data_IF_680817791215
#
_entry.id   IF_680817791215
#
_cell.length_a   1.000
_cell.length_b   1.000
_cell.length_c   1.000
_cell.angle_alpha   90.00
_cell.angle_beta   90.00
_cell.angle_gamma   90.00
#
_symmetry.space_group_name_H-M   'P 1'
#
loop_
_entity.id
_entity.type
_entity.pdbx_description
1 polymer ?
#
# COMPACT_ATOMS: atom_id res chain seq x y z
N UNK A 1 -16.46 -0.27 -7.59
CA UNK A 1 -15.83 1.00 -8.25
C UNK A 1 -15.33 0.78 -9.82
N UNK A 2 -15.83 2.02 -10.18
CA UNK A 2 -15.26 1.49 -11.86
C UNK A 2 -13.80 2.06 -11.77
N UNK A 3 -12.55 1.36 -12.65
CA UNK A 3 -11.59 2.04 -12.61
C UNK A 3 -11.67 2.59 -13.94
N UNK A 4 -10.59 3.92 -13.79
CA UNK A 4 -10.74 4.73 -15.10
C UNK A 4 -9.45 4.39 -15.79
N UNK A 5 -8.85 4.73 -16.76
CA UNK A 5 -7.97 4.89 -17.29
C UNK A 5 -7.25 5.54 -16.61
N UNK A 6 -7.08 6.90 -16.59
CA UNK A 6 -6.50 7.62 -15.56
C UNK A 6 -6.02 7.44 -14.21
N UNK A 7 -7.10 6.17 -13.66
CA UNK A 7 -6.44 5.40 -12.41
C UNK A 7 -5.70 4.68 -12.63
N UNK A 8 -5.99 4.20 -13.60
CA UNK A 8 -4.95 2.68 -14.06
C UNK A 8 -3.63 3.29 -14.21
N UNK A 9 -3.39 4.76 -15.02
CA UNK A 9 -2.17 5.18 -15.10
C UNK A 9 -1.18 5.72 -14.10
N UNK A 10 -2.27 6.77 -13.13
CA UNK A 10 -1.88 6.91 -11.98
C UNK A 10 -0.78 5.24 -10.85
N UNK A 11 -1.92 4.25 -11.16
CA UNK A 11 -1.61 3.22 -10.48
C UNK A 11 -0.36 2.33 -11.02
N UNK A 12 -0.22 2.57 -12.15
CA UNK A 12 0.84 2.34 -13.48
C UNK A 12 1.84 2.63 -13.14
N UNK A 13 2.03 3.97 -12.81
CA UNK A 13 3.50 5.00 -12.54
C UNK A 13 3.92 4.21 -11.18
N UNK A 14 2.64 4.20 -10.14
CA UNK A 14 2.82 4.37 -8.64
C UNK A 14 3.53 3.07 -8.31
N UNK A 15 2.64 1.90 -8.40
CA UNK A 15 3.19 0.65 -8.58
C UNK A 15 4.01 -0.24 -9.10
N UNK A 16 4.86 0.60 -10.35
CA UNK A 16 5.59 -0.18 -11.30
C UNK A 16 4.85 -0.96 -12.06
N UNK A 17 3.45 -1.25 -12.64
CA UNK A 17 2.97 -2.15 -13.01
C UNK A 17 3.68 -2.50 -14.57
N UNK A 18 3.82 -3.50 -15.03
CA UNK A 18 4.18 -4.19 -15.76
C UNK A 18 3.49 -4.87 -17.35
N UNK A 19 2.89 -3.42 -18.23
CA UNK A 19 2.27 -3.69 -18.77
C UNK A 19 2.70 -5.38 -20.25
N UNK A 20 3.86 -5.42 -20.03
CA UNK A 20 4.30 -6.42 -20.74
C UNK A 20 4.10 -7.58 -20.27
N UNK A 21 3.83 -7.47 -18.62
CA UNK A 21 3.84 -9.06 -17.95
C UNK A 21 2.27 -9.00 -17.36
N UNK A 22 1.47 -8.04 -17.79
CA UNK A 22 0.09 -8.23 -17.61
C UNK A 22 -0.71 -8.85 -18.01
N UNK A 23 -2.02 -9.36 -18.08
CA UNK A 23 -2.69 -10.22 -19.11
C UNK A 23 -4.21 -9.61 -18.88
N UNK A 24 -4.83 -9.87 -19.66
CA UNK A 24 -6.38 -9.48 -20.06
C UNK A 24 -7.03 -11.12 -20.59
N UNK A 25 -7.76 -11.50 -19.82
CA UNK A 25 -8.56 -13.09 -20.77
C UNK A 25 -9.38 -12.54 -21.12
N UNK A 26 -9.51 -13.64 -22.18
CA UNK A 26 -11.00 -13.51 -22.95
C UNK A 26 -11.94 -15.06 -22.96
N UNK A 27 -12.65 -15.10 -22.73
CA UNK A 27 -13.75 -16.30 -23.35
C UNK A 27 -14.37 -15.96 -23.99
N UNK A 28 -14.46 -16.31 -25.81
CA UNK A 28 -14.65 -15.89 -26.96
C UNK A 28 -14.87 -13.78 -27.12
N UNK A 29 -15.68 -13.37 -26.76
CA UNK A 29 -15.42 -11.99 -26.67
C UNK A 29 -15.36 -11.46 -25.31
N UNK A 30 -15.50 -12.28 -24.10
CA UNK A 30 -15.94 -11.80 -22.72
C UNK A 30 -14.81 -11.43 -21.86
N UNK A 31 -14.26 -10.88 -21.56
CA UNK A 31 -13.37 -10.25 -20.27
C UNK A 31 -13.87 -11.69 -19.31
N UNK A 32 -12.76 -12.32 -19.00
CA UNK A 32 -12.98 -13.66 -18.33
C UNK A 32 -11.96 -13.16 -16.95
N UNK A 33 -10.33 -12.70 -16.90
CA UNK A 33 -9.67 -12.58 -16.08
C UNK A 33 -8.82 -11.59 -16.13
N UNK A 34 -8.17 -10.86 -15.80
CA UNK A 34 -7.40 -10.21 -15.51
C UNK A 34 -6.31 -10.40 -14.36
N UNK A 35 -4.82 -10.44 -14.74
CA UNK A 35 -3.62 -10.26 -13.99
C UNK A 35 -2.67 -8.67 -14.21
N UNK A 36 -2.46 -8.35 -13.45
CA UNK A 36 -1.77 -7.38 -12.96
C UNK A 36 -0.43 -7.63 -12.16
N UNK A 37 0.24 -7.34 -13.28
CA UNK A 37 2.29 -7.80 -12.70
C UNK A 37 3.11 -6.56 -12.41
N UNK A 38 2.98 -5.78 -11.27
CA UNK A 38 4.63 -5.01 -11.10
C UNK A 38 5.78 -5.55 -10.70
N UNK A 39 6.76 -5.07 -11.24
CA UNK A 39 8.12 -5.68 -11.31
C UNK A 39 9.37 -4.77 -10.93
N UNK A 40 10.19 -5.07 -9.96
CA UNK A 40 11.58 -4.42 -9.48
C UNK A 40 12.91 -5.10 -9.46
N UNK A 41 13.65 -5.24 -10.54
CA UNK A 41 14.72 -6.10 -10.41
C UNK A 41 14.59 -7.63 -10.62
N UNK A 42 14.22 -8.23 -9.69
CA UNK A 42 14.15 -9.84 -9.72
C UNK A 42 12.81 -9.90 -9.07
N UNK A 43 12.09 -8.90 -8.71
CA UNK A 43 10.97 -9.86 -7.75
C UNK A 43 9.86 -8.90 -8.85
N UNK A 44 8.80 -10.24 -9.26
CA UNK A 44 7.58 -9.21 -9.60
C UNK A 44 6.47 -9.37 -8.41
N UNK A 45 5.30 -8.36 -8.55
CA UNK A 45 4.40 -8.38 -7.62
C UNK A 45 3.10 -8.50 -8.38
N UNK A 46 2.10 -9.90 -7.94
CA UNK A 46 0.98 -9.58 -8.70
C UNK A 46 -0.03 -8.43 -7.86
N UNK A 47 0.09 -7.38 -8.75
CA UNK A 47 -0.76 -6.19 -8.36
C UNK A 47 -2.12 -6.12 -8.08
N UNK A 48 -2.59 -7.40 -9.03
CA UNK A 48 -4.24 -7.33 -8.92
C UNK A 48 -4.70 -8.62 -10.04
N UNK A 49 -5.26 -9.39 -9.22
CA UNK A 49 -5.88 -10.46 -10.22
C UNK A 49 -7.69 -10.60 -9.34
N UNK A 50 -8.50 -10.70 -10.84
CA UNK A 50 -9.84 -10.52 -10.71
C UNK A 50 -10.03 -11.80 -11.75
N UNK A 51 -10.98 -12.88 -11.29
CA UNK A 51 -12.08 -14.10 -12.88
C UNK A 51 -13.36 -13.07 -12.34
N UNK A 52 -13.84 -12.93 -13.66
CA UNK A 52 -15.01 -12.24 -13.83
C UNK A 52 -16.42 -13.28 -13.23
N UNK A 53 -17.38 -12.67 -12.20
CA UNK A 53 -18.55 -13.64 -11.78
C UNK A 53 -18.72 -15.26 -12.49
N UNK A 54 -19.25 -15.24 -13.86
CA UNK A 54 -19.43 -16.40 -14.48
C UNK A 54 -18.54 -17.30 -15.28
N UNK A 55 -17.26 -17.07 -14.56
CA UNK A 55 -16.12 -17.77 -14.76
C UNK A 55 -15.74 -18.52 -13.37
N UNK A 56 -15.65 -18.08 -12.35
CA UNK A 56 -15.26 -18.43 -11.28
C UNK A 56 -15.79 -19.69 -10.85
N UNK A 57 -15.02 -20.57 -9.31
CA UNK A 57 -15.38 -22.04 -9.52
C UNK A 57 -15.26 -23.13 -10.73
N UNK A 58 -14.32 -22.25 -11.87
CA UNK A 58 -14.19 -23.50 -12.79
C UNK A 58 -12.58 -23.68 -13.35
N UNK A 59 -11.50 -23.15 -11.98
CA UNK A 59 -10.30 -23.55 -11.99
C UNK A 59 -9.65 -22.43 -12.54
N UNK A 60 -10.02 -21.12 -13.80
CA UNK A 60 -9.77 -20.13 -13.95
C UNK A 60 -8.63 -19.64 -13.69
N UNK A 61 -8.82 -19.08 -12.25
CA UNK A 61 -8.11 -18.62 -11.22
C UNK A 61 -6.99 -19.26 -10.96
N UNK A 62 -6.53 -20.36 -11.11
CA UNK A 62 -5.11 -21.31 -10.68
C UNK A 62 -4.78 -21.28 -12.62
N UNK A 63 -5.42 -21.66 -13.36
CA UNK A 63 -4.94 -21.68 -14.45
C UNK A 63 -3.75 -20.21 -15.44
N UNK A 64 -4.42 -18.93 -15.06
CA UNK A 64 -3.98 -17.93 -15.16
C UNK A 64 -3.05 -17.60 -14.09
N UNK A 65 -2.92 -17.71 -12.70
CA UNK A 65 -1.82 -17.76 -12.18
C UNK A 65 -0.76 -18.77 -12.48
N UNK A 66 -0.78 -19.91 -12.57
CA UNK A 66 -0.29 -20.77 -13.42
C UNK A 66 1.02 -20.27 -14.58
N UNK A 67 0.10 -19.59 -15.57
CA UNK A 67 0.52 -19.04 -16.75
C UNK A 67 2.05 -17.83 -16.44
N UNK A 68 0.82 -17.03 -15.52
CA UNK A 68 1.90 -15.77 -14.81
C UNK A 68 3.26 -16.08 -13.78
N UNK A 69 2.93 -17.62 -12.83
CA UNK A 69 4.83 -17.92 -12.62
C UNK A 69 4.92 -18.62 -13.53
N UNK A 70 4.80 -19.31 -14.38
CA UNK A 70 5.48 -19.85 -15.65
C UNK A 70 6.13 -18.43 -16.51
N UNK A 71 5.41 -17.67 -16.58
CA UNK A 71 6.61 -16.25 -17.64
C UNK A 71 7.50 -15.53 -16.63
N UNK A 72 6.97 -15.64 -15.17
CA UNK A 72 8.19 -14.96 -14.27
C UNK A 72 9.01 -16.01 -14.55
N UNK A 73 9.03 -16.99 -14.16
CA UNK A 73 10.19 -18.14 -14.30
C UNK A 73 11.30 -18.00 -15.20
N UNK A 74 10.42 -17.59 -16.72
CA UNK A 74 11.27 -17.51 -17.90
C UNK A 74 11.71 -16.35 -17.88
N UNK A 75 11.20 -15.16 -17.12
CA UNK A 75 11.82 -14.22 -17.27
C UNK A 75 12.92 -14.04 -16.22
N UNK A 76 13.25 -15.23 -15.39
CA UNK A 76 14.49 -15.50 -14.16
C UNK A 76 13.84 -14.41 -13.36
N UNK A 77 13.02 -14.15 -12.89
CA UNK A 77 12.69 -13.81 -11.92
C UNK A 77 12.77 -14.40 -10.88
N UNK A 78 13.45 -14.03 -9.60
CA UNK A 78 13.60 -14.59 -8.10
C UNK A 78 12.67 -14.43 -7.45
N UNK A 79 11.50 -14.12 -7.27
CA UNK A 79 10.65 -14.04 -6.06
C UNK A 79 9.58 -13.86 -6.73
N UNK A 80 8.31 -14.19 -6.71
CA UNK A 80 6.88 -13.31 -6.51
C UNK A 80 6.18 -13.03 -5.17
N UNK A 81 5.71 -11.95 -5.11
CA UNK A 81 5.07 -11.51 -3.81
C UNK A 81 3.63 -10.89 -4.29
N UNK A 82 2.83 -10.95 -2.97
CA UNK A 82 1.62 -10.72 -3.48
C UNK A 82 0.82 -10.41 -1.72
N UNK A 83 0.03 -9.49 -2.31
CA UNK A 83 -1.03 -9.01 -0.50
C UNK A 83 -2.67 -9.50 -1.21
N UNK A 84 -2.83 -10.17 -0.19
CA UNK A 84 -4.45 -11.19 0.04
C UNK A 84 -4.67 -10.68 1.27
N UNK A 85 -6.07 -10.34 1.01
CA UNK A 85 -6.94 -10.21 2.19
C UNK A 85 -7.37 -11.42 2.66
N UNK A 86 -6.90 -11.30 4.03
CA UNK A 86 -7.05 -12.42 5.08
C UNK A 86 -8.35 -12.48 5.01
N UNK A 87 -9.61 -11.90 4.84
CA UNK A 87 -10.88 -12.80 5.44
C UNK A 87 -11.38 -13.44 3.61
N UNK A 88 -10.42 -13.31 2.55
CA UNK A 88 -10.76 -14.34 1.62
C UNK A 88 -10.02 -15.41 1.60
N UNK A 89 -10.67 -16.47 2.35
CA UNK A 89 -10.26 -17.80 2.42
C UNK A 89 -9.84 -18.77 0.97
N UNK A 90 -10.83 -18.38 -0.24
CA UNK A 90 -10.71 -18.67 -1.70
C UNK A 90 -9.70 -18.50 -2.10
N UNK A 91 -8.79 -17.31 -1.92
CA UNK A 91 -7.64 -16.58 -2.57
C UNK A 91 -6.50 -16.79 -1.68
N UNK A 92 -6.55 -16.90 -0.38
CA UNK A 92 -5.58 -17.45 0.14
C UNK A 92 -5.31 -19.22 0.27
N UNK A 93 -6.55 -19.99 -0.17
CA UNK A 93 -6.22 -21.17 -0.42
C UNK A 93 -5.79 -21.34 -1.95
N UNK A 94 -5.93 -20.63 -3.10
CA UNK A 94 -5.20 -20.58 -4.68
C UNK A 94 -4.01 -20.55 -4.31
N UNK A 95 -3.42 -19.56 -3.29
CA UNK A 95 -1.99 -18.86 -3.28
C UNK A 95 -0.95 -19.87 -2.58
N UNK A 96 -1.46 -20.57 -1.46
CA UNK A 96 -1.06 -21.17 -0.74
C UNK A 96 -0.63 -23.06 -1.81
N UNK A 97 -1.45 -23.44 -2.30
CA UNK A 97 -1.58 -24.29 -3.40
C UNK A 97 -0.93 -23.70 -4.51
N UNK A 98 -0.48 -22.65 -4.74
CA UNK A 98 0.65 -22.30 -5.89
C UNK A 98 1.99 -22.34 -5.55
N UNK A 99 2.37 -22.58 -4.09
CA UNK A 99 3.65 -22.10 -3.46
C UNK A 99 3.99 -21.36 -2.81
N UNK A 100 3.03 -20.57 -2.81
CA UNK A 100 3.13 -19.14 -1.90
C UNK A 100 2.94 -18.95 -0.24
N UNK A 101 3.81 -18.38 0.82
CA UNK A 101 4.33 -18.81 1.97
C UNK A 101 3.56 -17.58 2.15
N UNK A 102 2.93 -17.58 3.60
CA UNK A 102 2.81 -15.58 4.42
C UNK A 102 4.24 -15.57 4.89
N UNK A 103 4.87 -14.28 4.59
CA UNK A 103 5.85 -13.90 5.11
C UNK A 103 5.34 -12.82 6.30
N UNK A 104 4.09 -12.23 6.05
CA UNK A 104 3.71 -10.91 7.49
C UNK A 104 2.59 -10.92 7.11
N UNK A 105 2.09 -9.96 8.38
CA UNK A 105 0.52 -9.53 8.49
C UNK A 105 0.60 -8.32 7.91
N UNK A 106 -0.44 -7.37 7.35
CA UNK A 106 -0.70 -6.09 7.01
C UNK A 106 -1.81 -5.63 8.05
N UNK A 107 -1.58 -4.56 8.21
CA UNK A 107 -3.07 -3.67 8.66
C UNK A 107 -2.56 -2.74 8.69
N UNK A 108 -4.07 -1.72 8.87
CA UNK A 108 -4.45 -0.34 7.99
C UNK A 108 -4.99 0.24 9.43
N UNK A 109 -5.29 1.21 9.62
CA UNK A 109 -5.74 1.89 10.70
C UNK A 109 -6.62 3.41 9.86
N UNK A 110 -7.84 3.83 11.07
CA UNK A 110 -8.87 4.51 10.62
C UNK A 110 -8.89 5.52 11.99
N UNK A 111 -8.73 6.77 11.48
CA UNK A 111 -9.27 8.03 12.15
C UNK A 111 -10.20 8.64 12.21
N UNK A 112 -11.24 8.73 12.81
CA UNK A 112 -12.48 9.72 12.47
C UNK A 112 -12.63 10.85 13.45
N UNK A 113 -12.71 11.83 13.04
CA UNK A 113 -13.35 13.59 13.87
C UNK A 113 -13.66 13.34 14.87
N UNK A 114 -14.83 12.28 15.07
CA UNK A 114 -15.65 12.20 16.50
C UNK A 114 -14.76 11.25 17.59
N UNK A 115 -13.61 10.92 17.21
CA UNK A 115 -13.07 9.79 17.90
C UNK A 115 -11.88 11.07 18.78
N UNK A 116 -11.59 12.64 18.05
CA UNK A 116 -10.79 13.11 18.58
C UNK A 116 -11.20 13.85 20.08
N UNK A 117 -11.04 13.44 20.99
CA UNK A 117 -11.33 14.18 22.34
C UNK A 117 -10.34 15.41 22.31
N UNK A 118 -11.05 16.69 23.11
CA UNK A 118 -10.63 17.86 22.95
C UNK A 118 -8.89 18.14 23.39
N UNK A 119 -8.05 18.10 22.10
CA UNK A 119 -7.08 18.51 22.05
C UNK A 119 -6.99 20.07 21.99
N UNK A 120 -6.61 20.03 22.41
CA UNK A 120 -5.63 22.10 22.97
C UNK A 120 -5.24 22.15 21.55
N UNK A 121 -5.67 23.54 20.96
CA UNK A 121 -4.98 23.61 19.32
C UNK A 121 -3.25 24.07 19.23
N UNK A 122 -2.26 23.13 19.43
CA UNK A 122 -1.31 23.40 19.24
C UNK A 122 -1.41 23.24 18.21
N UNK A 123 -1.39 24.32 17.42
CA UNK A 123 -1.19 23.93 15.59
C UNK A 123 -0.07 23.97 15.07
N UNK A 124 0.70 22.96 15.11
CA UNK A 124 1.67 22.72 14.56
C UNK A 124 1.85 23.29 13.09
N UNK A 125 2.87 24.02 12.85
CA UNK A 125 2.91 24.33 10.96
C UNK A 125 3.50 23.21 10.52
N UNK A 126 2.75 22.87 9.73
CA UNK A 126 3.63 21.73 8.83
C UNK A 126 4.11 22.22 7.17
N UNK A 127 4.93 22.20 6.96
CA UNK A 127 5.72 22.86 5.88
C UNK A 127 5.44 21.33 4.58
N UNK A 128 5.35 22.09 3.68
CA UNK A 128 5.18 21.26 2.18
C UNK A 128 6.59 20.81 1.78
N UNK A 129 6.93 19.54 1.45
CA UNK A 129 8.02 19.22 0.81
C UNK A 129 8.12 18.41 -0.59
N UNK A 130 9.01 18.64 -1.55
CA UNK A 130 9.15 17.60 -2.68
C UNK A 130 8.45 16.02 -2.26
N UNK A 131 7.74 15.21 -2.63
CA UNK A 131 7.57 14.02 -2.18
C UNK A 131 8.79 12.68 -2.70
N UNK A 132 9.27 13.27 -3.47
CA UNK A 132 10.81 12.89 -3.99
C UNK A 132 11.66 12.69 -2.66
N UNK A 133 11.66 14.01 -1.70
CA UNK A 133 12.29 14.07 -0.58
C UNK A 133 12.11 13.57 0.35
N UNK A 134 11.12 13.42 0.40
CA UNK A 134 10.56 12.34 1.40
C UNK A 134 10.51 10.95 1.10
N UNK A 135 10.70 10.50 0.04
CA UNK A 135 10.86 8.82 -0.43
C UNK A 135 12.47 8.97 -0.39
N UNK A 136 13.37 9.85 -0.78
CA UNK A 136 14.92 9.65 -0.51
C UNK A 136 15.30 9.59 1.12
N UNK A 137 14.71 10.12 2.09
CA UNK A 137 14.54 10.15 3.53
C UNK A 137 14.27 8.84 4.28
N UNK A 138 12.94 8.05 3.88
CA UNK A 138 12.44 6.75 3.75
C UNK A 138 13.46 5.98 2.71
N UNK A 139 14.45 5.87 1.75
CA UNK A 139 15.11 4.96 1.57
C UNK A 139 16.36 5.09 2.56
N UNK A 140 16.70 5.97 3.00
CA UNK A 140 18.31 6.31 3.49
C UNK A 140 18.03 5.97 5.29
N UNK A 141 16.51 6.15 5.38
CA UNK A 141 16.65 6.38 7.20
C UNK A 141 15.39 5.20 7.83
N UNK A 142 14.38 4.43 6.80
CA UNK A 142 13.50 3.37 6.72
C UNK A 142 13.95 2.44 7.54
N UNK A 143 12.75 1.52 7.46
CA UNK A 143 12.70 0.26 7.41
C UNK A 143 13.39 -0.60 6.38
N UNK A 144 14.12 -1.22 6.01
CA UNK A 144 14.95 -2.37 5.08
C UNK A 144 13.49 -2.70 4.41
N UNK A 145 13.16 -3.54 4.69
CA UNK A 145 11.89 -4.76 4.38
C UNK A 145 10.55 -3.87 4.90
N UNK A 146 10.54 -3.16 3.73
CA UNK A 146 8.89 -2.51 3.76
C UNK A 146 8.53 -3.50 2.33
N UNK A 147 6.89 -3.18 2.72
CA UNK A 147 6.11 -3.92 1.75
C UNK A 147 6.35 -2.92 0.75
N UNK A 148 5.51 -3.65 -0.95
CA UNK A 148 5.83 -3.13 -1.75
C UNK A 148 5.26 -1.78 -1.84
N UNK A 149 4.04 -1.55 -1.31
CA UNK A 149 3.57 -0.19 -1.70
C UNK A 149 4.51 1.16 -0.57
N UNK A 150 4.81 0.38 0.56
CA UNK A 150 5.74 1.22 1.20
C UNK A 150 6.89 1.50 0.70
N UNK A 151 8.18 0.81 -0.43
CA UNK A 151 9.23 0.81 -0.49
C UNK A 151 9.06 2.81 -0.91
N UNK A 152 10.29 2.93 -0.55
CA UNK A 152 10.56 4.63 -1.56
C UNK A 152 10.19 4.51 -2.96
N UNK A 153 10.41 3.58 -3.73
CA UNK A 153 10.43 3.31 -5.37
C UNK A 153 9.08 3.77 -5.81
N UNK A 154 8.25 2.98 -4.78
CA UNK A 154 6.52 3.63 -4.99
C UNK A 154 6.45 5.37 -4.79
N UNK A 155 6.51 5.74 -3.85
CA UNK A 155 6.83 7.31 -3.23
C UNK A 155 7.53 8.04 -4.13
N UNK A 156 8.64 7.47 -4.78
CA UNK A 156 9.40 8.45 -5.38
C UNK A 156 8.28 8.99 -6.92
N UNK A 157 7.79 8.31 -7.12
CA UNK A 157 6.82 8.26 -8.75
C UNK A 157 5.63 8.81 -8.00
N UNK A 158 5.49 9.16 -7.32
CA UNK A 158 4.18 10.02 -6.72
C UNK A 158 4.21 11.61 -7.68
N UNK A 159 3.05 12.13 -8.14
CA UNK A 159 2.85 13.08 -8.49
C UNK A 159 1.80 13.67 -8.38
N UNK A 160 0.99 15.45 -8.65
CA UNK A 160 0.35 15.90 -7.88
C UNK A 160 -0.91 14.83 -8.00
N UNK A 161 -2.29 14.76 -7.40
CA UNK A 161 -2.37 15.86 -5.72
C UNK A 161 -1.54 15.26 -5.04
N UNK A 162 -0.89 13.93 -4.77
CA UNK A 162 0.31 13.66 -4.03
C UNK A 162 1.15 15.13 -3.34
N UNK A 163 0.84 15.02 -1.61
CA UNK A 163 1.59 15.74 -0.94
C UNK A 163 2.68 15.65 -0.02
N UNK A 164 3.88 15.82 -0.31
CA UNK A 164 4.26 15.52 1.21
C UNK A 164 4.79 17.07 2.44
N UNK A 165 4.22 16.42 3.51
CA UNK A 165 4.52 17.02 4.65
C UNK A 165 5.64 17.09 5.69
N UNK A 166 6.03 18.09 6.33
CA UNK A 166 7.10 18.22 7.38
C UNK A 166 6.60 18.72 8.50
N UNK A 167 6.82 18.08 9.63
CA UNK A 167 6.29 19.05 10.82
C UNK A 167 8.50 18.89 11.01
N UNK A 168 8.82 20.73 11.18
CA UNK A 168 10.41 20.80 12.04
C UNK A 168 11.38 19.84 11.23
N UNK A 169 11.18 19.40 9.93
CA UNK A 169 12.16 18.78 8.94
C UNK A 169 12.63 17.35 9.92
N UNK A 170 12.40 17.34 10.81
CA UNK A 170 12.18 15.60 11.78
C UNK A 170 10.94 14.57 11.54
N UNK A 171 10.20 14.86 11.23
CA UNK A 171 8.57 14.16 10.77
C UNK A 171 7.78 14.18 9.51
N UNK A 172 8.04 13.38 8.38
CA UNK A 172 7.30 13.78 7.47
C UNK A 172 6.46 12.16 7.12
N UNK A 173 5.58 13.09 6.34
CA UNK A 173 4.21 12.20 6.04
C UNK A 173 3.82 12.26 4.51
N UNK A 174 3.42 11.39 3.69
CA UNK A 174 3.19 11.67 2.27
C UNK A 174 1.37 11.22 2.55
N UNK A 175 1.08 12.32 1.60
CA UNK A 175 -0.94 12.31 1.67
C UNK A 175 -1.16 12.13 0.19
N UNK A 176 -2.28 11.50 -0.08
CA UNK A 176 -2.38 10.93 -1.69
C UNK A 176 -3.01 12.18 -2.36
N UNK A 177 -4.24 12.41 -1.31
CA UNK A 177 -4.86 13.64 -1.91
C UNK A 177 -5.41 14.51 -0.93
N UNK A 178 -4.38 15.64 -0.51
CA UNK A 178 -5.18 16.42 0.63
C UNK A 178 -6.79 16.88 0.54
N UNK A 179 -7.31 17.17 -0.20
CA UNK A 179 -8.33 17.63 -1.30
C UNK A 179 -9.62 16.66 -0.64
N UNK A 180 -9.30 14.98 -0.72
CA UNK A 180 -10.14 14.01 -0.93
C UNK A 180 -11.31 14.10 0.39
N UNK A 181 -12.26 13.81 0.38
CA UNK A 181 -13.47 14.08 1.69
C UNK A 181 -12.45 12.68 2.29
N UNK A 182 -12.39 11.90 2.11
CA UNK A 182 -11.35 11.06 3.22
C UNK A 182 -9.54 11.04 2.76
N UNK A 183 -8.54 11.57 3.78
CA UNK A 183 -7.44 11.49 3.62
C UNK A 183 -6.64 9.95 3.80
N UNK A 184 -5.72 9.78 2.33
CA UNK A 184 -4.90 8.84 3.09
C UNK A 184 -3.74 9.08 2.89
N UNK A 185 -3.44 8.57 4.20
CA UNK A 185 -1.49 8.36 4.64
C UNK A 185 -1.20 7.64 3.87
N UNK A 186 -0.04 7.88 2.90
CA UNK A 186 1.03 6.82 2.14
C UNK A 186 1.74 6.59 2.57
N UNK A 187 2.76 7.22 3.52
CA UNK A 187 3.57 6.92 4.45
C UNK A 187 4.05 7.82 5.86
N UNK A 188 4.76 7.38 6.62
CA UNK A 188 5.07 8.70 8.05
C UNK A 188 6.58 7.92 8.11
N UNK A 189 7.17 9.26 8.60
CA UNK A 189 8.60 8.99 8.88
C UNK A 189 8.94 9.60 9.78
N UNK A 190 9.98 9.58 10.64
CA UNK A 190 11.06 10.21 11.70
C UNK A 190 12.43 9.77 11.34
N UNK A 191 12.92 10.88 11.56
CA UNK A 191 14.13 11.18 11.30
C UNK A 191 14.72 10.35 12.64
N UNK A 192 15.88 9.19 12.18
CA UNK A 192 16.54 8.21 12.90
C UNK A 192 16.87 8.88 14.09
N UNK A 193 17.21 9.79 14.40
CA UNK A 193 17.78 10.47 15.25
C UNK A 193 16.90 11.17 16.54
N UNK A 194 15.85 11.03 15.97
CA UNK A 194 14.79 11.69 17.37
C UNK A 194 13.20 10.71 16.96
N UNK A 195 13.74 9.58 16.85
CA UNK A 195 12.86 8.47 17.04
C UNK A 195 12.70 8.42 18.26
N UNK A 196 11.18 7.79 18.91
CA UNK A 196 11.35 7.61 20.41
C UNK A 196 11.06 8.94 21.22
N UNK A 197 11.29 9.94 20.48
CA UNK A 197 10.74 11.14 21.37
C UNK A 197 9.36 11.79 20.91
N UNK A 198 8.20 11.33 20.48
CA UNK A 198 7.45 12.18 20.36
C UNK A 198 6.88 12.37 18.88
N UNK A 199 7.81 12.30 18.29
CA UNK A 199 7.31 13.15 16.86
C UNK A 199 6.46 12.64 16.00
N UNK A 200 6.38 10.81 16.03
CA UNK A 200 5.53 10.57 15.02
C UNK A 200 3.89 10.74 15.94
N UNK A 201 3.56 10.88 17.01
CA UNK A 201 2.58 11.49 17.86
C UNK A 201 2.07 13.01 17.23
N UNK A 202 3.24 13.47 17.61
CA UNK A 202 3.27 15.15 17.00
C UNK A 202 2.79 15.14 15.27
N UNK A 203 3.25 14.41 14.53
CA UNK A 203 3.33 14.37 13.36
C UNK A 203 1.53 14.03 12.80
N UNK A 204 0.85 12.69 13.62
CA UNK A 204 -0.17 12.70 13.47
C UNK A 204 -1.04 13.54 14.33
N UNK A 205 -1.34 13.99 14.92
CA UNK A 205 -1.96 15.22 15.72
C UNK A 205 -1.78 16.27 14.54
N UNK A 206 -0.84 16.57 14.64
CA UNK A 206 -0.43 18.06 13.37
C UNK A 206 -1.41 17.59 11.88
N UNK A 207 -1.04 16.67 11.24
CA UNK A 207 -2.55 15.67 10.17
C UNK A 207 -3.86 16.10 10.47
N UNK A 208 -4.17 15.66 11.57
CA UNK A 208 -5.37 15.32 12.39
C UNK A 208 -5.90 17.13 12.50
N UNK A 209 -5.22 17.78 13.05
CA UNK A 209 -5.72 19.13 12.87
C UNK A 209 -5.40 19.79 11.35
N UNK A 210 -4.70 19.64 10.49
CA UNK A 210 -4.61 20.30 9.09
C UNK A 210 -5.85 19.29 8.43
N UNK A 211 -6.54 18.59 8.59
CA UNK A 211 -7.40 18.01 8.03
C UNK A 211 -8.55 17.86 8.50
N UNK A 212 -8.74 18.54 9.73
CA UNK A 212 -9.72 18.76 10.73
C UNK A 212 -11.30 18.48 9.74
N UNK A 213 -12.43 17.95 10.61
CA UNK A 213 -13.68 17.78 10.23
C UNK A 213 -13.79 16.30 8.75
N UNK A 214 -12.43 16.08 8.87
CA UNK A 214 -12.05 14.56 7.64
C UNK A 214 -11.68 13.40 8.33
N UNK A 215 -12.37 12.21 8.08
CA UNK A 215 -11.45 11.15 8.22
C UNK A 215 -10.08 10.46 7.47
N UNK A 216 -9.37 10.51 8.19
CA UNK A 216 -7.91 9.91 7.64
C UNK A 216 -8.05 8.41 7.54
N UNK A 217 -6.90 7.65 6.97
CA UNK A 217 -6.90 6.48 6.76
C UNK A 217 -5.25 6.04 6.30
N UNK A 218 -4.89 5.24 6.71
CA UNK A 218 -3.96 4.27 6.21
C UNK A 218 -4.15 2.52 6.20
N UNK A 219 -4.05 3.02 4.73
CA UNK A 219 -4.37 1.14 4.00
C UNK A 219 -3.92 0.18 4.61
N UNK A 220 -4.54 -1.32 4.66
CA UNK A 220 -3.79 -2.42 5.53
C UNK A 220 -2.07 -2.70 4.18
N UNK A 221 -1.50 -1.66 3.98
CA UNK A 221 -0.46 -1.77 3.83
C UNK A 221 0.66 -2.38 4.99
N UNK A 222 0.54 -1.96 6.17
CA UNK A 222 1.02 -1.68 7.16
C UNK A 222 1.86 -2.68 8.07
N UNK A 223 3.41 -3.32 8.49
CA UNK A 223 3.39 -4.77 9.09
C UNK A 223 2.72 -4.52 10.51
N UNK A 224 2.22 -5.76 10.78
CA UNK A 224 1.56 -5.36 12.17
C UNK A 224 2.29 -4.61 13.35
N UNK A 225 3.58 -5.15 13.10
CA UNK A 225 4.55 -4.84 14.06
C UNK A 225 5.35 -3.86 14.29
N UNK A 226 4.87 -3.24 13.06
CA UNK A 226 5.53 -1.49 12.43
C UNK A 226 4.86 -0.47 13.69
N UNK A 227 5.33 -0.41 14.59
CA UNK A 227 5.06 0.67 15.32
C UNK A 227 3.36 1.40 15.73
N UNK A 228 3.09 -0.27 15.91
CA UNK A 228 1.71 -0.31 16.32
C UNK A 228 0.95 0.96 17.38
N UNK A 229 2.04 0.55 18.64
CA UNK A 229 1.34 1.80 19.94
C UNK A 229 1.06 3.65 19.06
N UNK A 230 1.99 3.84 17.87
CA UNK A 230 1.71 4.73 17.65
C UNK A 230 0.60 5.24 17.51
N UNK A 231 -0.09 4.84 16.63
CA UNK A 231 -1.50 4.61 15.72
C UNK A 231 -2.37 4.59 16.96
N UNK A 232 -2.32 3.63 17.74
CA UNK A 232 -3.20 3.46 19.13
C UNK A 232 -3.13 4.40 19.73
N UNK A 233 -2.19 5.00 20.10
CA UNK A 233 -2.28 6.03 21.38
C UNK A 233 -2.52 7.64 21.43
N UNK A 234 -2.33 7.45 19.72
CA UNK A 234 -2.50 8.95 18.83
C UNK A 234 -4.36 8.87 17.98
N UNK A 235 -5.07 7.27 19.06
CA UNK A 235 -6.57 7.31 18.91
C UNK A 235 -7.19 7.03 17.20
N UNK A 236 -6.18 6.29 16.69
CA UNK A 236 -6.36 5.30 15.83
C UNK A 236 -6.90 4.02 16.05
N UNK A 237 -7.83 3.45 15.20
CA UNK A 237 -8.60 2.36 15.34
C UNK A 237 -7.98 1.57 14.17
N UNK A 238 -7.57 0.13 14.23
CA UNK A 238 -7.40 -0.76 13.79
C UNK A 238 -8.50 -1.02 12.28
N UNK A 239 -8.19 -1.25 11.38
CA UNK A 239 -9.34 -1.52 9.86
C UNK A 239 -9.58 -2.76 10.42
N UNK A 240 -10.68 -3.51 10.12
CA UNK A 240 -11.49 -4.58 10.45
C UNK A 240 -11.25 -5.48 9.21
N UNK A 241 -10.63 -5.09 8.02
CA UNK A 241 -9.59 -5.89 6.56
C UNK A 241 -8.11 -5.96 7.22
N UNK A 242 -7.61 -6.72 6.94
CA UNK A 242 -6.01 -6.73 6.75
C UNK A 242 -5.89 -8.03 5.90
N UNK A 243 -4.11 -7.95 5.92
CA UNK A 243 -3.94 -8.78 4.43
C UNK A 243 -2.77 -9.70 4.93
N UNK A 244 -2.74 -10.75 4.38
CA UNK A 244 -0.90 -11.05 4.27
C UNK A 244 -0.24 -11.04 3.13
N UNK A 245 0.59 -10.30 3.72
CA UNK A 245 1.89 -10.54 2.27
C UNK A 245 2.37 -11.87 2.39
N UNK A 246 2.13 -12.04 0.62
CA UNK A 246 2.59 -14.34 0.64
C UNK A 246 3.81 -13.82 -0.52
N UNK A 247 4.48 -14.68 -0.50
CA UNK A 247 6.09 -14.74 -1.28
C UNK A 247 6.14 -16.53 -1.54
N UNK A 248 6.84 -16.61 -2.79
CA UNK A 248 7.04 -17.38 -3.66
C UNK A 248 8.47 -16.96 -4.17
N UNK A 249 9.47 -18.09 -3.63
CA UNK A 249 10.79 -18.05 -4.72
C UNK A 249 10.62 -19.06 -5.43
N UNK A 250 11.29 -18.58 -6.81
CA UNK A 250 11.63 -19.72 -8.32
C UNK A 250 12.99 -20.01 -7.79
#
# INVERSE_FOLDING_TARGET
>A
MRFTPERYEIRFRAENLDPFSSRLYYSEEAPAAVVMIARRGWTSRLAAMAVAPDFRGRGLGKDVMRVALEEAALRKDRTMILEVIEQNPAAVSLYTKLGFRPIRRLVGYDFHPRDAGHQGSDFQHLGEVDPLIAARLIAKEGELDLPWLLMPENLAAATPPVQALHLDEIAYAIVADPNAEKIVIRALLVRETHRKQGWGSRMLRALQALFSGRPLAIPAVVPENLAPSLFLSAGWKRQMINQFEMKLQF
#
